data_IF_031711618389
#
_entry.id   IF_031711618389
#
_cell.length_a   1.000
_cell.length_b   1.000
_cell.length_c   1.000
_cell.angle_alpha   90.00
_cell.angle_beta   90.00
_cell.angle_gamma   90.00
#
_symmetry.space_group_name_H-M   'P 1'
#
loop_
_entity.id
_entity.type
_entity.pdbx_description
1 polymer ?
#
# COMPACT_ATOMS: atom_id res chain seq x y z
N UNK A 1 21.24 6.71 -31.93
CA UNK A 1 21.51 6.85 -30.57
C UNK A 1 19.82 6.88 -30.01
N UNK A 2 19.38 5.92 -29.53
CA UNK A 2 17.86 5.91 -28.91
C UNK A 2 17.98 7.04 -27.81
N UNK A 3 17.17 8.09 -27.63
CA UNK A 3 16.89 8.84 -26.72
C UNK A 3 16.27 8.11 -25.40
N UNK A 4 16.44 7.84 -24.49
CA UNK A 4 15.79 6.96 -23.54
C UNK A 4 14.22 7.66 -23.99
N UNK A 5 13.24 7.24 -24.17
CA UNK A 5 12.15 7.72 -24.29
C UNK A 5 10.98 8.02 -23.22
N UNK A 6 11.70 8.39 -22.36
CA UNK A 6 11.17 9.11 -20.59
C UNK A 6 11.54 10.39 -21.42
N UNK A 7 10.10 11.34 -20.74
CA UNK A 7 9.73 12.26 -21.72
C UNK A 7 10.65 13.17 -20.39
N UNK A 8 11.45 14.26 -20.49
CA UNK A 8 12.26 14.97 -19.54
C UNK A 8 11.42 16.72 -19.66
N UNK A 9 11.28 17.44 -18.18
CA UNK A 9 11.64 18.84 -17.99
C UNK A 9 12.47 19.73 -17.31
N UNK A 10 13.36 20.22 -17.94
CA UNK A 10 14.46 20.87 -17.29
C UNK A 10 15.43 20.00 -16.28
N UNK A 11 15.43 18.88 -17.37
CA UNK A 11 16.50 17.93 -17.11
C UNK A 11 15.91 16.80 -15.96
N UNK A 12 14.67 16.91 -15.90
CA UNK A 12 14.22 16.34 -14.46
C UNK A 12 13.12 15.09 -15.37
N UNK A 13 12.56 14.00 -14.62
CA UNK A 13 11.67 13.30 -15.58
C UNK A 13 10.16 14.09 -15.27
N UNK A 14 9.79 14.16 -16.40
CA UNK A 14 8.11 14.99 -16.41
C UNK A 14 7.16 14.06 -16.31
N UNK A 15 6.95 14.31 -14.86
CA UNK A 15 5.62 13.49 -14.05
C UNK A 15 4.34 14.01 -14.71
N UNK A 16 3.98 14.97 -15.37
CA UNK A 16 2.84 15.69 -15.67
C UNK A 16 2.54 14.77 -17.12
N UNK A 17 2.76 13.86 -17.50
CA UNK A 17 3.20 13.04 -18.52
C UNK A 17 2.53 11.15 -18.46
N UNK A 18 3.08 11.54 -16.84
CA UNK A 18 2.14 10.10 -16.72
C UNK A 18 0.99 9.82 -17.03
N UNK A 19 0.52 8.19 -17.02
CA UNK A 19 -1.24 8.25 -17.03
C UNK A 19 -1.73 8.64 -16.04
N UNK A 20 -1.54 8.77 -14.70
CA UNK A 20 -1.86 9.21 -13.35
C UNK A 20 -1.82 10.45 -13.14
N UNK A 21 -1.01 10.98 -13.60
CA UNK A 21 -1.07 12.63 -13.58
C UNK A 21 -2.17 13.56 -13.48
N UNK A 22 -3.03 13.52 -13.45
CA UNK A 22 -4.22 13.81 -13.55
C UNK A 22 -4.50 13.55 -11.49
N UNK A 23 -3.92 12.72 -11.02
CA UNK A 23 -4.27 12.72 -9.95
C UNK A 23 -2.92 13.17 -9.32
N UNK A 24 -2.46 14.02 -9.70
CA UNK A 24 -1.58 14.77 -8.53
C UNK A 24 -0.33 13.71 -7.76
N UNK A 25 -0.79 12.68 -8.46
CA UNK A 25 0.12 11.82 -7.39
C UNK A 25 1.50 10.76 -8.20
N UNK A 26 2.42 10.66 -7.94
CA UNK A 26 3.40 10.00 -8.58
C UNK A 26 2.76 8.18 -8.06
N UNK A 27 2.44 7.90 -8.73
CA UNK A 27 1.70 6.13 -8.27
C UNK A 27 3.44 5.38 -8.40
N UNK A 28 3.51 5.34 -7.67
CA UNK A 28 4.90 4.72 -6.74
C UNK A 28 4.61 3.06 -5.72
N UNK A 29 4.82 2.46 -6.81
CA UNK A 29 4.47 0.18 -6.44
C UNK A 29 5.08 0.46 -5.03
N UNK A 30 5.77 1.09 -4.25
CA UNK A 30 7.14 0.86 -3.85
C UNK A 30 6.80 1.93 -2.41
N UNK A 31 5.87 3.21 -2.58
CA UNK A 31 5.81 3.87 -1.59
C UNK A 31 4.49 3.39 -0.95
N UNK A 32 3.84 3.79 0.49
CA UNK A 32 3.38 3.01 1.35
C UNK A 32 2.20 2.76 1.20
N UNK A 33 1.52 3.55 0.43
CA UNK A 33 0.22 3.04 -0.52
C UNK A 33 -0.07 1.38 -0.90
N UNK A 34 1.09 0.47 -0.91
CA UNK A 34 1.42 -0.34 -1.88
C UNK A 34 1.87 -1.48 -0.84
N UNK A 35 2.54 -0.74 0.55
CA UNK A 35 3.20 -1.88 1.64
C UNK A 35 2.04 -2.08 2.49
N UNK A 36 0.96 -1.42 2.71
CA UNK A 36 -0.12 -1.63 3.78
C UNK A 36 -1.40 -0.59 3.36
N UNK A 37 -2.52 -1.10 3.00
CA UNK A 37 -3.69 -0.17 2.80
C UNK A 37 -4.40 -0.11 4.26
N UNK A 38 -3.63 -0.20 5.81
CA UNK A 38 -4.36 0.37 6.75
C UNK A 38 -4.89 1.52 6.89
N UNK A 39 -3.96 2.63 6.58
CA UNK A 39 -4.65 3.90 6.63
C UNK A 39 -5.51 4.68 5.62
N UNK A 40 -6.29 3.68 4.38
CA UNK A 40 -7.35 4.05 3.74
C UNK A 40 -8.09 3.09 4.24
N UNK A 41 -8.03 1.60 4.60
CA UNK A 41 -9.20 1.48 5.55
C UNK A 41 -10.00 1.64 6.52
N UNK A 42 -8.81 2.38 7.42
CA UNK A 42 -9.76 3.63 8.83
C UNK A 42 -10.57 4.17 8.31
N UNK A 43 -10.98 4.77 6.87
CA UNK A 43 -11.62 5.57 6.36
C UNK A 43 -13.03 4.81 6.03
N UNK A 44 -12.63 3.96 5.44
CA UNK A 44 -14.17 2.66 5.36
C UNK A 44 -14.55 2.27 6.52
N UNK A 45 -13.56 1.49 7.36
CA UNK A 45 -13.92 1.72 8.88
C UNK A 45 -15.04 2.56 9.73
N UNK A 46 -15.01 3.65 9.47
CA UNK A 46 -15.68 4.88 10.41
C UNK A 46 -16.75 4.54 9.45
N UNK A 47 -17.06 3.98 8.66
CA UNK A 47 -18.48 4.40 7.89
C UNK A 47 -19.20 3.17 7.41
N UNK A 48 -18.75 1.95 7.20
CA UNK A 48 -19.26 0.30 7.31
C UNK A 48 -18.66 -0.19 8.37
N UNK A 49 -18.52 -0.04 9.70
CA UNK A 49 -17.71 -1.08 10.60
C UNK A 49 -16.91 -1.70 10.17
N UNK A 50 -16.78 -3.01 10.93
CA UNK A 50 -15.81 -3.74 10.24
C UNK A 50 -15.35 -4.34 8.87
N UNK A 51 -14.05 -4.28 9.13
CA UNK A 51 -13.86 -4.52 7.67
C UNK A 51 -12.69 -4.64 7.36
N UNK A 52 -12.12 -5.71 6.22
CA UNK A 52 -10.99 -6.24 6.16
C UNK A 52 -10.78 -5.88 4.50
N UNK A 53 -9.22 -5.95 4.40
CA UNK A 53 -8.81 -6.80 3.27
C UNK A 53 -7.70 -7.82 2.92
N UNK A 54 -7.93 -8.15 1.53
CA UNK A 54 -7.06 -9.26 1.10
C UNK A 54 -6.26 -8.96 0.33
N UNK A 55 -5.11 -8.79 -0.30
CA UNK A 55 -4.49 -7.55 -1.16
C UNK A 55 -2.88 -8.38 -1.09
N UNK A 56 -2.10 -8.24 -2.85
CA UNK A 56 -0.49 -7.98 -3.09
C UNK A 56 -0.52 -7.05 -2.23
N UNK A 57 1.01 -7.24 -1.37
CA UNK A 57 2.02 -5.66 -0.75
C UNK A 57 3.40 -6.05 -1.58
N UNK A 58 3.43 -5.21 -1.60
CA UNK A 58 5.08 -4.85 -2.17
C UNK A 58 5.81 -4.80 -1.43
N UNK A 59 7.06 -5.08 -0.89
CA UNK A 59 8.52 -4.71 0.11
C UNK A 59 9.50 -4.18 -1.19
N UNK A 60 10.18 -3.05 -1.10
CA UNK A 60 11.37 -3.06 -1.72
C UNK A 60 12.92 -2.97 -1.50
N UNK A 61 12.47 -3.57 -0.45
CA UNK A 61 13.74 -3.39 0.61
C UNK A 61 15.05 -4.55 0.00
N UNK A 62 15.98 -4.73 0.15
CA UNK A 62 17.37 -5.62 -0.18
C UNK A 62 17.77 -5.90 1.10
N UNK A 63 16.94 -7.11 1.04
CA UNK A 63 17.07 -8.19 2.25
C UNK A 63 17.05 -9.76 1.51
N UNK A 64 17.59 -10.52 1.64
CA UNK A 64 17.97 -11.57 0.87
C UNK A 64 17.68 -13.00 1.75
N UNK A 65 16.61 -13.30 2.24
CA UNK A 65 16.54 -14.52 2.99
C UNK A 65 15.21 -15.17 2.82
N UNK A 66 15.38 -16.30 3.17
CA UNK A 66 14.31 -17.17 3.05
C UNK A 66 13.23 -16.87 3.31
N UNK A 67 12.84 -15.87 4.22
CA UNK A 67 11.58 -15.93 4.69
C UNK A 67 10.99 -13.98 4.34
N UNK A 68 11.85 -13.65 3.29
CA UNK A 68 11.51 -11.72 2.91
C UNK A 68 11.25 -12.44 1.42
N UNK A 69 10.01 -11.75 1.16
CA UNK A 69 9.29 -11.82 -0.30
C UNK A 69 9.34 -10.45 -0.44
N UNK A 70 9.56 -10.02 -2.06
CA UNK A 70 9.53 -8.94 -2.36
C UNK A 70 7.73 -8.74 -2.65
N UNK A 71 6.73 -9.79 -3.21
CA UNK A 71 5.34 -9.92 -2.85
C UNK A 71 5.33 -10.84 -2.07
N UNK A 72 3.92 -10.45 -1.54
CA UNK A 72 3.29 -11.27 -0.49
C UNK A 72 1.68 -10.68 -0.19
N UNK A 73 0.95 -11.70 0.33
CA UNK A 73 -0.43 -11.23 0.81
C UNK A 73 -1.26 -10.78 2.04
N UNK A 74 -1.27 -9.57 2.13
CA UNK A 74 -1.57 -9.28 4.05
C UNK A 74 -3.05 -9.57 3.83
N UNK A 75 -3.72 -9.44 4.60
CA UNK A 75 -5.31 -9.60 5.48
C UNK A 75 -4.86 -8.47 6.26
N UNK A 76 -5.27 -7.43 6.03
CA UNK A 76 -5.93 -6.62 7.25
C UNK A 76 -7.04 -6.14 7.58
N UNK A 77 -7.70 -6.42 8.83
CA UNK A 77 -9.28 -6.87 9.77
C UNK A 77 -8.81 -4.57 9.69
N UNK A 78 -9.54 -4.17 10.05
CA UNK A 78 -9.80 -2.81 11.18
C UNK A 78 -11.25 -2.71 11.68
N UNK A 79 -11.10 -2.58 12.46
CA UNK A 79 -12.40 -1.96 13.44
C UNK A 79 -12.68 -0.46 14.03
N UNK A 80 -13.83 0.01 13.83
CA UNK A 80 -13.97 1.01 14.30
C UNK A 80 -14.48 0.80 15.87
N UNK A 81 -14.03 1.86 16.72
CA UNK A 81 -14.57 2.28 17.72
C UNK A 81 -14.24 1.37 18.96
N UNK A 82 -13.05 0.45 18.54
CA UNK A 82 -12.44 -0.89 19.69
C UNK A 82 -11.00 -0.18 20.49
N UNK A 83 -10.71 -0.61 21.21
CA UNK A 83 -9.98 -0.58 22.05
C UNK A 83 -8.63 -1.96 21.72
N UNK A 84 -7.47 -1.52 22.54
CA UNK A 84 -6.28 -2.66 22.33
C UNK A 84 -7.23 -3.96 22.64
N UNK A 85 -7.90 -4.02 23.65
CA UNK A 85 -8.80 -6.02 24.31
C UNK A 85 -9.57 -6.20 23.42
N UNK A 86 -10.22 -5.46 22.87
CA UNK A 86 -11.09 -5.74 21.43
C UNK A 86 -10.42 -6.60 20.45
N UNK A 87 -9.45 -5.53 19.83
CA UNK A 87 -8.11 -5.62 18.81
C UNK A 87 -7.91 -7.80 19.18
N UNK A 88 -7.18 -7.74 20.76
CA UNK A 88 -6.68 -8.69 20.98
C UNK A 88 -7.56 -10.17 20.65
N UNK A 89 -8.64 -9.56 21.86
CA UNK A 89 -9.64 -10.71 21.32
C UNK A 89 -10.22 -10.94 19.93
N UNK A 90 -10.18 -10.18 19.04
CA UNK A 90 -10.40 -10.74 17.34
C UNK A 90 -9.47 -11.73 16.81
N UNK A 91 -8.17 -11.20 17.33
CA UNK A 91 -7.25 -11.89 16.56
C UNK A 91 -6.69 -13.24 16.91
N UNK A 92 -7.27 -13.34 18.49
CA UNK A 92 -6.67 -14.65 18.83
C UNK A 92 -7.80 -15.93 18.55
N UNK A 93 -8.98 -15.33 18.22
CA UNK A 93 -9.69 -16.66 17.84
C UNK A 93 -9.17 -17.02 16.30
N UNK A 94 -8.55 -15.89 15.48
CA UNK A 94 -8.39 -16.14 14.33
C UNK A 94 -6.92 -16.96 13.77
N UNK A 95 -6.21 -17.29 14.57
CA UNK A 95 -4.55 -17.82 14.32
C UNK A 95 -4.84 -19.29 15.06
#
# INVERSE_FOLDING_TARGET
>A
MFGSGIAKKDGKIDYALDSFASQGKHVLLYQDNCTTAQLQVETYACALSPVYTFRPTLRAEHLHTSRHLVEFWMVEPEIAFTDIQDDMNCAEPYV
#
